data_IF_905319325764
#
_entry.id   IF_905319325764
#
_cell.length_a   1.000
_cell.length_b   1.000
_cell.length_c   1.000
_cell.angle_alpha   90.00
_cell.angle_beta   90.00
_cell.angle_gamma   90.00
#
_symmetry.space_group_name_H-M   'P 1'
#
loop_
_entity.id
_entity.type
_entity.pdbx_description
1 polymer ?
#
# COMPACT_ATOMS: atom_id res chain seq x y z
N UNK A 1 -9.81 12.26 -105.88
CA UNK A 1 -9.28 10.57 -105.47
C UNK A 1 -8.45 11.03 -104.13
N UNK A 2 -8.40 10.68 -103.12
CA UNK A 2 -7.75 10.52 -101.73
C UNK A 2 -6.39 9.24 -102.06
N UNK A 3 -5.18 9.50 -102.14
CA UNK A 3 -4.85 8.30 -102.07
C UNK A 3 -4.86 7.70 -100.66
N UNK A 4 -5.10 6.26 -100.90
CA UNK A 4 -5.25 5.32 -99.69
C UNK A 4 -3.85 5.15 -98.94
N UNK A 5 -2.97 5.23 -100.02
CA UNK A 5 -1.53 5.47 -99.58
C UNK A 5 -1.18 6.64 -98.29
N UNK A 6 -1.70 7.63 -98.53
CA UNK A 6 -1.47 9.08 -97.84
C UNK A 6 -2.79 8.82 -96.37
N UNK A 7 -3.81 8.00 -96.64
CA UNK A 7 -4.66 7.46 -95.28
C UNK A 7 -3.69 6.65 -94.09
N UNK A 8 -3.50 5.67 -94.83
CA UNK A 8 -2.73 4.75 -94.45
C UNK A 8 -1.42 4.86 -93.59
N UNK A 9 -0.59 5.96 -94.55
CA UNK A 9 0.84 6.45 -93.73
C UNK A 9 0.28 7.65 -92.53
N UNK A 10 -1.02 8.21 -92.67
CA UNK A 10 -1.35 9.17 -91.49
C UNK A 10 -1.69 7.82 -90.43
N UNK A 11 -3.14 7.05 -90.88
CA UNK A 11 -2.74 5.78 -89.80
C UNK A 11 -1.91 5.14 -88.53
N UNK A 12 -1.08 4.96 -89.58
CA UNK A 12 0.01 4.43 -89.13
C UNK A 12 1.07 5.04 -88.52
N UNK A 13 1.09 6.50 -88.44
CA UNK A 13 1.51 7.49 -88.14
C UNK A 13 1.26 8.22 -86.73
N UNK A 14 0.08 7.77 -86.87
CA UNK A 14 -0.77 8.33 -85.49
C UNK A 14 -1.35 6.94 -84.14
N UNK A 15 -1.46 5.65 -85.10
CA UNK A 15 -1.40 4.36 -83.95
C UNK A 15 -0.79 4.37 -83.52
N UNK A 16 0.69 3.74 -84.04
CA UNK A 16 2.12 3.72 -83.61
C UNK A 16 2.69 4.19 -82.48
N UNK A 17 2.39 5.85 -82.43
CA UNK A 17 3.06 6.35 -81.46
C UNK A 17 1.99 6.33 -80.30
N UNK A 18 0.42 6.14 -79.98
CA UNK A 18 -0.21 6.16 -79.44
C UNK A 18 -0.08 4.65 -78.52
N UNK A 19 0.29 3.55 -79.57
CA UNK A 19 0.05 2.21 -78.80
C UNK A 19 1.83 2.12 -78.16
N UNK A 20 2.65 2.97 -78.36
CA UNK A 20 4.19 3.27 -77.66
C UNK A 20 3.23 4.05 -76.49
N UNK A 21 3.26 5.21 -76.41
CA UNK A 21 2.93 5.97 -75.25
C UNK A 21 1.75 5.30 -74.36
N UNK A 22 0.79 4.22 -74.49
CA UNK A 22 -0.11 3.43 -74.06
C UNK A 22 1.07 2.36 -72.79
N UNK A 23 2.04 2.14 -73.85
CA UNK A 23 2.60 0.76 -73.54
C UNK A 23 3.69 1.91 -72.22
N UNK A 24 4.20 2.81 -72.48
CA UNK A 24 5.19 3.25 -71.76
C UNK A 24 4.24 4.11 -70.40
N UNK A 25 3.38 4.45 -70.74
CA UNK A 25 2.35 4.57 -69.61
C UNK A 25 2.28 3.21 -68.33
N UNK A 26 1.43 2.58 -69.23
CA UNK A 26 1.53 1.48 -68.39
C UNK A 26 2.80 1.02 -67.27
N UNK A 27 3.86 0.51 -68.19
CA UNK A 27 4.84 0.49 -67.59
C UNK A 27 5.62 1.26 -66.24
N UNK A 28 5.17 2.93 -66.46
CA UNK A 28 5.49 4.02 -65.64
C UNK A 28 4.19 3.83 -64.32
N UNK A 29 3.04 3.65 -64.49
CA UNK A 29 2.08 3.37 -63.99
C UNK A 29 2.27 2.13 -62.88
N UNK A 30 2.70 1.42 -63.60
CA UNK A 30 3.39 -0.24 -62.34
C UNK A 30 4.73 0.00 -61.94
N UNK A 31 5.36 0.66 -62.12
CA UNK A 31 6.49 1.22 -61.63
C UNK A 31 6.41 1.85 -60.52
N UNK A 32 5.39 2.74 -60.47
CA UNK A 32 5.13 4.46 -59.56
C UNK A 32 4.27 3.57 -58.46
N UNK A 33 3.29 2.99 -58.77
CA UNK A 33 2.50 1.79 -58.00
C UNK A 33 3.65 0.74 -57.18
N UNK A 34 4.42 0.28 -58.10
CA UNK A 34 5.38 -0.88 -57.60
C UNK A 34 6.43 -0.33 -55.78
N UNK A 35 6.39 1.25 -56.33
CA UNK A 35 7.40 2.57 -55.25
C UNK A 35 6.87 2.65 -54.86
N UNK A 36 5.32 2.75 -54.54
CA UNK A 36 4.36 3.35 -53.56
C UNK A 36 3.86 1.96 -51.92
N UNK A 37 3.77 1.00 -53.20
CA UNK A 37 3.39 -0.32 -52.35
C UNK A 37 4.65 -0.72 -51.35
N UNK A 38 6.18 -0.64 -52.26
CA UNK A 38 7.27 -1.29 -50.97
C UNK A 38 7.24 -0.15 -49.93
N UNK A 39 7.17 1.53 -50.02
CA UNK A 39 7.22 2.63 -49.21
C UNK A 39 6.07 1.94 -48.51
N UNK A 40 4.85 1.50 -48.42
CA UNK A 40 3.63 1.20 -47.57
C UNK A 40 4.28 0.19 -46.87
N UNK A 41 4.45 -0.88 -47.53
CA UNK A 41 5.03 -2.03 -46.82
C UNK A 41 6.02 -1.56 -45.92
N UNK A 42 7.18 -1.32 -46.05
CA UNK A 42 8.59 -0.53 -45.43
C UNK A 42 7.80 0.07 -44.45
N UNK A 43 6.42 1.18 -44.25
CA UNK A 43 6.75 2.19 -43.12
C UNK A 43 5.40 1.46 -42.39
N UNK A 44 4.51 0.65 -42.93
CA UNK A 44 3.86 -0.56 -42.13
C UNK A 44 4.95 -1.25 -40.97
N UNK A 45 5.98 -2.28 -41.34
CA UNK A 45 6.56 -2.51 -40.91
C UNK A 45 7.65 -1.85 -39.53
N UNK A 46 7.84 -0.42 -40.19
CA UNK A 46 8.56 0.44 -39.36
C UNK A 46 8.26 0.66 -38.10
N UNK A 47 6.55 0.87 -38.76
CA UNK A 47 5.07 1.12 -37.16
C UNK A 47 5.16 -0.46 -36.34
N UNK A 48 5.11 -1.01 -37.21
CA UNK A 48 4.34 -2.58 -36.30
C UNK A 48 6.13 -2.33 -35.55
N UNK A 49 7.04 -2.47 -35.67
CA UNK A 49 8.38 -2.34 -34.50
C UNK A 49 8.11 -1.64 -33.74
N UNK A 50 7.88 0.06 -34.47
CA UNK A 50 7.58 0.62 -33.00
C UNK A 50 6.85 0.59 -31.98
N UNK A 51 5.33 0.19 -32.59
CA UNK A 51 4.39 -0.17 -31.58
C UNK A 51 5.00 -1.38 -30.66
N UNK A 52 5.50 -2.13 -31.15
CA UNK A 52 6.10 -3.51 -30.31
C UNK A 52 6.93 -3.35 -29.26
N UNK A 53 8.20 -2.33 -30.27
CA UNK A 53 8.42 -1.46 -28.98
C UNK A 53 8.27 -1.17 -27.77
N UNK A 54 7.24 0.23 -27.86
CA UNK A 54 6.58 0.49 -27.10
C UNK A 54 5.59 -0.09 -26.07
N UNK A 55 4.99 -0.96 -26.99
CA UNK A 55 4.37 -2.17 -25.76
C UNK A 55 5.17 -2.64 -25.13
N UNK A 56 6.47 -3.25 -25.52
CA UNK A 56 7.49 -3.89 -24.51
C UNK A 56 7.82 -3.03 -23.79
N UNK A 57 8.55 -1.76 -23.78
CA UNK A 57 8.32 -0.56 -22.74
C UNK A 57 7.66 -0.33 -21.75
N UNK A 58 6.42 0.43 -22.20
CA UNK A 58 5.07 0.06 -21.18
C UNK A 58 4.85 -1.00 -20.51
N UNK A 59 4.90 -2.74 -20.64
CA UNK A 59 5.17 -3.49 -19.69
C UNK A 59 6.28 -3.93 -19.18
N UNK A 60 7.37 -3.72 -19.40
CA UNK A 60 8.23 -3.27 -18.86
C UNK A 60 8.65 -2.22 -17.37
N UNK A 61 7.91 -0.92 -17.73
CA UNK A 61 7.75 0.06 -16.72
C UNK A 61 6.26 -0.11 -15.88
N UNK A 62 5.39 -0.86 -16.25
CA UNK A 62 4.46 -1.12 -15.65
C UNK A 62 4.67 -2.55 -14.76
N UNK A 63 5.34 -3.73 -15.01
CA UNK A 63 6.27 -4.64 -13.78
C UNK A 63 7.03 -4.35 -13.12
N UNK A 64 7.93 -2.55 -13.47
CA UNK A 64 8.15 -2.33 -12.35
C UNK A 64 7.78 -1.39 -11.00
N UNK A 65 6.65 -0.65 -11.89
CA UNK A 65 5.76 -0.24 -10.87
C UNK A 65 5.05 -1.02 -9.96
N UNK A 66 4.29 -2.24 -10.71
CA UNK A 66 4.06 -3.23 -9.78
C UNK A 66 4.41 -4.11 -8.85
N UNK A 67 5.79 -4.22 -9.18
CA UNK A 67 6.73 -4.91 -8.53
C UNK A 67 7.17 -3.57 -6.83
N UNK A 68 7.55 -2.22 -7.05
CA UNK A 68 7.40 -1.52 -6.48
C UNK A 68 6.32 -1.49 -5.56
N UNK A 69 4.96 -1.37 -6.08
CA UNK A 69 3.75 -1.38 -5.16
C UNK A 69 3.48 -2.48 -4.35
N UNK A 70 3.92 -3.75 -5.13
CA UNK A 70 4.30 -4.78 -3.87
C UNK A 70 4.61 -5.02 -2.87
N UNK A 71 6.13 -4.51 -3.25
CA UNK A 71 7.24 -4.06 -1.67
C UNK A 71 6.44 -3.50 -0.86
N UNK A 72 5.94 -2.32 -1.36
CA UNK A 72 5.95 -1.28 -0.69
C UNK A 72 4.43 -2.26 0.49
N UNK A 73 3.44 -2.27 -0.13
CA UNK A 73 2.38 -3.04 0.39
C UNK A 73 2.57 -3.95 1.30
N UNK A 74 3.45 -4.72 1.34
CA UNK A 74 4.33 -6.27 1.77
C UNK A 74 4.88 -5.23 3.34
N UNK A 75 5.72 -4.59 3.36
CA UNK A 75 5.86 -4.10 4.01
C UNK A 75 5.14 -2.84 4.95
N UNK A 76 4.26 -2.60 4.54
CA UNK A 76 3.10 -2.02 5.19
C UNK A 76 2.54 -2.85 5.61
N UNK A 77 2.22 -3.65 5.37
CA UNK A 77 1.22 -5.02 6.16
C UNK A 77 2.22 -5.89 7.34
N UNK A 78 3.28 -5.69 7.46
CA UNK A 78 4.36 -6.37 8.35
C UNK A 78 4.58 -5.48 9.43
N UNK A 79 4.75 -4.43 9.26
CA UNK A 79 4.19 -3.04 9.59
C UNK A 79 2.77 -2.87 10.66
N UNK A 80 2.11 -2.78 10.42
CA UNK A 80 0.54 -3.03 10.90
C UNK A 80 0.65 -4.21 11.44
N UNK A 81 0.78 -5.27 11.00
CA UNK A 81 0.48 -6.94 12.09
C UNK A 81 1.60 -6.63 12.94
N UNK A 82 2.96 -5.89 13.46
CA UNK A 82 3.93 -5.65 14.36
C UNK A 82 2.68 -4.77 14.84
N UNK A 83 2.53 -3.80 14.84
CA UNK A 83 1.99 -2.44 15.42
C UNK A 83 0.75 -2.94 16.06
N UNK A 84 0.06 -3.94 15.85
CA UNK A 84 -1.18 -4.81 16.61
C UNK A 84 -1.08 -5.72 17.45
N UNK A 85 0.79 -6.36 17.34
CA UNK A 85 1.06 -7.33 18.06
C UNK A 85 1.51 -6.60 19.39
N UNK A 86 2.20 -5.43 19.15
CA UNK A 86 2.47 -4.96 20.48
C UNK A 86 1.68 -4.01 21.07
N UNK A 87 0.76 -3.30 20.07
CA UNK A 87 -0.52 -2.45 20.66
C UNK A 87 -1.35 -3.72 21.80
N UNK A 88 -1.72 -4.62 21.31
CA UNK A 88 -2.50 -6.02 21.97
C UNK A 88 -1.47 -6.46 23.57
N UNK A 89 -0.15 -6.40 23.07
CA UNK A 89 0.81 -6.51 24.68
C UNK A 89 0.93 -5.62 25.25
N UNK A 90 1.03 -4.27 24.91
CA UNK A 90 0.73 -2.92 26.09
C UNK A 90 -0.90 -2.99 26.63
N UNK A 91 -1.73 -3.26 25.78
CA UNK A 91 -2.83 -3.34 26.65
C UNK A 91 -3.17 -4.84 27.35
N UNK A 92 -2.87 -5.78 27.20
CA UNK A 92 -3.08 -7.10 28.27
C UNK A 92 -1.94 -6.83 29.89
N UNK A 93 -0.55 -5.89 29.06
CA UNK A 93 0.47 -5.75 30.61
C UNK A 93 -0.17 -4.40 31.27
N UNK A 94 -0.92 -3.83 30.87
CA UNK A 94 -1.80 -2.84 31.54
C UNK A 94 -3.06 -3.39 32.42
N UNK A 95 -3.24 -4.02 31.29
CA UNK A 95 -4.50 -5.31 32.50
C UNK A 95 -4.51 -5.35 33.34
N UNK A 96 -3.25 -6.88 33.33
CA UNK A 96 -2.62 -6.81 34.23
C UNK A 96 -2.21 -6.57 35.52
N UNK A 97 -1.34 -5.25 34.86
CA UNK A 97 -0.52 -4.03 36.30
C UNK A 97 -2.30 -3.74 36.92
N UNK A 98 -3.04 -3.43 36.56
CA UNK A 98 -4.42 -2.95 37.25
C UNK A 98 -5.29 -3.76 37.69
N UNK A 99 -5.30 -4.62 37.08
CA UNK A 99 -6.41 -5.94 37.66
C UNK A 99 -6.23 -6.04 39.09
N UNK A 100 -7.48 -6.07 39.99
CA UNK A 100 -7.82 -6.41 41.00
C UNK A 100 -7.85 -7.58 41.90
N UNK A 101 -6.95 -8.45 41.07
CA UNK A 101 -7.64 -10.12 41.34
C UNK A 101 -5.84 -10.04 40.64
N UNK A 102 -5.12 -10.37 41.76
CA UNK A 102 -3.85 -11.15 41.10
C UNK A 102 -3.27 -11.91 41.39
N UNK A 103 -2.93 -12.99 41.09
CA UNK A 103 -2.09 -14.01 41.49
C UNK A 103 -0.71 -14.02 41.95
N UNK A 104 -0.21 -14.50 43.27
CA UNK A 104 1.08 -13.98 43.58
C UNK A 104 1.92 -15.42 43.85
N UNK A 105 2.72 -15.70 42.93
CA UNK A 105 3.72 -16.78 42.69
C UNK A 105 4.23 -17.38 44.14
N UNK A 106 4.35 -18.64 44.33
CA UNK A 106 4.70 -18.76 45.72
C UNK A 106 6.15 -18.61 46.20
N UNK A 107 7.06 -18.19 45.09
CA UNK A 107 8.49 -17.46 45.17
C UNK A 107 8.49 -16.01 44.98
N UNK A 108 7.21 -15.33 44.97
CA UNK A 108 7.76 -13.69 44.98
C UNK A 108 6.47 -13.23 46.07
N UNK A 109 7.28 -11.91 46.74
CA UNK A 109 5.91 -11.30 47.54
C UNK A 109 5.46 -10.35 46.70
N UNK A 110 3.99 -10.01 47.01
CA UNK A 110 3.09 -8.88 46.31
C UNK A 110 4.00 -7.57 46.33
N UNK A 111 4.62 -6.90 46.82
CA UNK A 111 5.43 -5.61 46.00
C UNK A 111 6.36 -6.11 45.07
N UNK A 112 7.10 -7.34 45.37
CA UNK A 112 7.98 -7.62 43.80
C UNK A 112 7.01 -8.18 43.19
N UNK A 113 5.61 -8.77 42.91
CA UNK A 113 5.09 -9.05 41.97
C UNK A 113 4.31 -7.80 41.17
N UNK A 114 4.26 -6.62 42.01
CA UNK A 114 3.53 -5.53 41.59
C UNK A 114 4.22 -4.77 40.71
N UNK A 115 5.88 -4.31 41.00
CA UNK A 115 7.09 -3.81 40.27
C UNK A 115 7.15 -4.39 39.47
N UNK A 116 7.11 -5.78 39.24
CA UNK A 116 7.54 -6.39 38.10
C UNK A 116 6.30 -6.28 37.20
N UNK A 117 4.74 -6.21 37.44
CA UNK A 117 3.77 -5.86 36.70
C UNK A 117 4.30 -4.32 36.05
N UNK A 118 4.31 -3.40 36.63
CA UNK A 118 4.40 -1.85 36.46
C UNK A 118 5.65 -1.94 35.55
N UNK A 119 6.83 -3.23 35.56
CA UNK A 119 7.99 -2.70 34.92
C UNK A 119 7.54 -3.34 33.25
N UNK A 120 6.73 -4.46 33.14
CA UNK A 120 6.51 -4.72 31.76
C UNK A 120 5.40 -4.17 31.00
N UNK A 121 5.01 -3.31 31.79
CA UNK A 121 3.81 -2.33 31.24
C UNK A 121 5.18 -1.27 30.83
N UNK A 122 5.74 -0.43 31.30
CA UNK A 122 6.45 0.17 30.91
C UNK A 122 7.49 0.10 30.05
N UNK A 123 7.92 -1.03 29.48
CA UNK A 123 8.56 -1.89 28.71
C UNK A 123 7.70 -2.16 27.43
N UNK A 124 7.12 -2.73 27.94
CA UNK A 124 5.95 -2.74 26.47
C UNK A 124 5.08 -1.36 25.97
N UNK A 125 5.03 -0.61 26.57
CA UNK A 125 4.26 0.75 26.40
C UNK A 125 5.40 1.59 25.73
N UNK A 126 7.25 1.10 26.11
CA UNK A 126 8.18 2.04 25.64
C UNK A 126 8.46 1.26 24.21
N UNK A 127 8.38 0.25 23.85
CA UNK A 127 8.74 -0.60 23.28
C UNK A 127 7.84 -0.36 21.88
N UNK A 128 6.30 -0.22 22.45
CA UNK A 128 5.02 0.30 21.57
C UNK A 128 5.46 1.61 20.55
N UNK A 129 5.90 2.53 21.39
CA UNK A 129 6.27 3.92 21.22
C UNK A 129 7.60 3.66 20.11
N UNK A 130 8.33 3.39 20.87
CA UNK A 130 9.37 3.07 19.82
C UNK A 130 9.35 2.85 18.50
N UNK A 131 8.29 1.81 18.58
CA UNK A 131 8.30 0.93 17.15
C UNK A 131 7.54 1.87 15.69
N UNK A 132 6.47 2.33 16.78
CA UNK A 132 5.53 3.24 15.93
C UNK A 132 6.27 5.00 15.73
N UNK A 133 7.35 5.55 16.57
CA UNK A 133 7.61 6.44 15.90
C UNK A 133 8.81 5.86 14.68
N UNK A 134 9.28 4.72 14.78
CA UNK A 134 10.32 4.18 13.72
C UNK A 134 10.06 3.92 12.18
N UNK A 135 8.56 3.84 12.43
CA UNK A 135 7.52 3.24 11.20
C UNK A 135 6.80 4.42 10.47
N UNK A 136 6.43 5.68 11.51
CA UNK A 136 5.50 6.83 10.76
C UNK A 136 4.67 6.87 9.64
N UNK A 137 6.06 6.67 8.39
CA UNK A 137 5.87 6.61 7.23
C UNK A 137 4.99 5.57 6.49
N UNK A 138 4.54 4.55 6.92
CA UNK A 138 3.54 3.45 6.96
C UNK A 138 2.17 3.70 7.46
N UNK A 139 2.35 4.02 8.37
CA UNK A 139 0.94 4.86 8.67
C UNK A 139 -0.15 5.85 8.01
N UNK A 140 -1.40 5.77 8.13
CA UNK A 140 -2.26 7.00 7.60
C UNK A 140 -2.17 8.21 8.75
N UNK A 141 -2.37 9.28 8.34
CA UNK A 141 -2.57 10.19 9.23
C UNK A 141 -3.62 10.03 10.82
N UNK A 142 -4.70 9.12 10.21
CA UNK A 142 -5.93 9.36 10.72
C UNK A 142 -5.12 7.78 12.03
N UNK A 143 -4.93 6.88 11.53
CA UNK A 143 -3.85 5.78 12.34
C UNK A 143 -3.57 6.45 13.07
N UNK A 144 -2.34 7.36 12.56
CA UNK A 144 -1.09 7.63 13.69
C UNK A 144 -2.15 8.45 14.88
N UNK A 145 -3.03 9.70 14.10
CA UNK A 145 -3.65 10.30 15.15
C UNK A 145 -4.19 8.94 16.51
N UNK A 146 -4.73 8.23 15.92
CA UNK A 146 -6.19 7.13 16.99
C UNK A 146 -4.63 6.33 17.62
N UNK A 147 -3.52 5.94 17.22
CA UNK A 147 -2.79 5.29 17.91
C UNK A 147 -1.84 6.99 19.21
N UNK A 148 -1.42 7.76 18.51
CA UNK A 148 -1.18 8.33 19.70
C UNK A 148 -2.28 8.86 20.92
N UNK A 149 -3.94 8.97 20.87
CA UNK A 149 -4.94 8.83 22.00
C UNK A 149 -4.44 7.53 22.49
N UNK A 150 -4.33 6.02 21.93
CA UNK A 150 -4.20 4.92 22.53
C UNK A 150 -2.73 5.00 23.70
N UNK A 151 -2.16 5.64 22.88
CA UNK A 151 -0.89 5.67 23.68
C UNK A 151 -0.99 6.09 25.16
N UNK A 152 -1.69 8.05 25.19
CA UNK A 152 -1.74 8.40 25.56
C UNK A 152 -2.38 8.09 26.80
N UNK A 153 -4.07 7.52 26.77
CA UNK A 153 -4.99 7.04 27.73
C UNK A 153 -4.34 6.09 28.14
N UNK A 154 -3.16 5.00 27.39
CA UNK A 154 -2.86 3.61 28.71
C UNK A 154 -1.70 4.28 29.14
N UNK A 155 -0.90 5.16 28.81
CA UNK A 155 -0.17 6.42 30.11
C UNK A 155 -0.93 6.67 31.05
N UNK A 156 -2.07 7.59 30.82
CA UNK A 156 -2.80 8.10 31.87
C UNK A 156 -3.42 7.19 32.92
N UNK A 157 -3.77 5.98 32.27
CA UNK A 157 -4.44 4.49 33.18
C UNK A 157 -3.19 4.69 34.20
N UNK A 158 -2.54 4.53 33.60
CA UNK A 158 -1.20 3.33 34.28
C UNK A 158 -0.49 4.68 35.45
N UNK A 159 -0.42 5.97 35.01
CA UNK A 159 -0.21 6.82 35.95
C UNK A 159 -0.90 7.07 37.58
N UNK A 160 -2.20 6.98 36.54
CA UNK A 160 -3.45 7.08 37.98
C UNK A 160 -3.51 5.59 38.50
N UNK A 161 -3.43 4.90 38.17
CA UNK A 161 -3.26 3.67 39.40
C UNK A 161 -1.84 3.90 40.15
N UNK A 162 -0.64 4.29 39.45
CA UNK A 162 0.71 3.50 40.15
C UNK A 162 0.90 4.79 41.15
N UNK A 163 0.52 5.61 41.13
CA UNK A 163 0.66 6.71 41.83
C UNK A 163 -0.16 6.45 43.43
N UNK A 164 -1.27 6.07 43.04
CA UNK A 164 -2.01 5.38 44.06
C UNK A 164 -1.62 4.14 44.78
N UNK A 165 -1.45 3.20 44.15
CA UNK A 165 -1.21 1.61 44.66
C UNK A 165 0.27 2.41 45.74
N UNK A 166 1.41 3.18 45.28
CA UNK A 166 2.43 3.41 46.43
C UNK A 166 1.80 4.31 47.85
N UNK A 167 0.81 4.24 47.84
CA UNK A 167 0.50 5.20 49.22
C UNK A 167 -0.24 4.13 49.65
N UNK A 168 -1.34 2.97 49.07
CA UNK A 168 -1.73 1.89 49.77
C UNK A 168 -0.71 0.68 50.37
N UNK A 169 0.08 0.43 49.45
CA UNK A 169 1.29 -0.22 49.88
C UNK A 169 2.02 0.18 51.15
N UNK A 170 1.85 1.59 51.51
CA UNK A 170 2.34 2.49 52.29
C UNK A 170 1.65 2.00 53.96
N UNK A 171 0.34 1.82 53.76
CA UNK A 171 -0.43 1.26 54.62
C UNK A 171 -1.95 1.60 55.06
N UNK A 172 -2.11 1.99 54.27
CA UNK A 172 -3.31 3.16 54.09
C UNK A 172 -4.25 2.24 52.99
N UNK A 173 -5.42 1.77 54.42
CA UNK A 173 -7.13 1.31 53.73
C UNK A 173 -7.09 0.40 52.60
N UNK A 174 -6.92 -0.75 52.68
CA UNK A 174 -7.26 -1.85 51.55
C UNK A 174 -8.83 -1.64 50.75
N UNK A 175 -9.92 -1.19 51.31
CA UNK A 175 -11.02 -1.15 50.89
C UNK A 175 -10.73 0.47 49.52
N UNK A 176 -10.20 1.46 49.94
CA UNK A 176 -9.62 2.64 48.66
C UNK A 176 -8.56 2.16 47.76
N UNK A 177 -7.79 0.98 47.69
CA UNK A 177 -7.42 0.00 46.92
C UNK A 177 -8.17 -0.49 45.86
N UNK A 178 -8.84 -1.09 46.48
CA UNK A 178 -10.12 -1.90 45.64
C UNK A 178 -10.92 -1.25 44.53
N UNK A 179 -11.51 -0.06 45.38
CA UNK A 179 -12.46 1.20 44.52
C UNK A 179 -11.45 1.12 43.17
N UNK A 180 -9.92 2.09 43.83
CA UNK A 180 -8.98 2.50 42.51
C UNK A 180 -8.40 1.78 41.62
N UNK A 181 -8.59 0.36 41.76
CA UNK A 181 -7.95 -0.96 41.22
C UNK A 181 -9.26 -1.34 40.02
N UNK A 182 -10.56 -1.12 40.56
CA UNK A 182 -11.55 -1.49 40.34
C UNK A 182 -11.73 -0.18 38.96
N UNK A 183 -11.77 1.10 39.32
CA UNK A 183 -11.92 2.37 38.42
C UNK A 183 -10.72 2.48 37.28
N UNK A 184 -9.59 1.83 37.64
CA UNK A 184 -8.34 1.84 36.71
C UNK A 184 -8.28 0.74 35.45
N UNK A 185 -8.84 -0.66 35.98
CA UNK A 185 -9.30 -1.62 34.78
C UNK A 185 -10.97 -1.40 34.48
N UNK A 186 -11.83 -0.75 34.46
CA UNK A 186 -13.40 -0.23 34.41
C UNK A 186 -12.62 0.99 33.07
N UNK A 187 -11.43 1.57 33.26
CA UNK A 187 -11.15 2.92 32.54
C UNK A 187 -10.26 2.11 31.29
N UNK A 188 -9.94 0.84 30.84
CA UNK A 188 -9.56 0.03 30.09
C UNK A 188 -10.50 -0.37 29.49
N UNK A 189 -11.41 -0.85 29.68
CA UNK A 189 -13.17 -1.55 28.88
C UNK A 189 -13.56 -0.17 27.92
N UNK A 190 -14.17 1.16 29.16
CA UNK A 190 -14.91 2.49 28.73
C UNK A 190 -14.07 3.05 27.63
N UNK A 191 -12.34 3.56 28.28
CA UNK A 191 -11.55 3.92 27.01
C UNK A 191 -10.74 3.10 25.85
N UNK A 192 -9.98 2.25 26.51
CA UNK A 192 -8.98 1.67 26.03
C UNK A 192 -9.90 0.63 24.73
N UNK A 193 -10.92 0.17 25.39
CA UNK A 193 -11.41 -0.37 24.23
C UNK A 193 -11.81 -0.43 23.08
N UNK A 194 -12.96 0.92 23.06
CA UNK A 194 -13.55 1.78 21.94
C UNK A 194 -12.43 1.99 20.87
N UNK A 195 -10.98 2.39 21.17
CA UNK A 195 -9.97 2.83 20.97
C UNK A 195 -9.15 1.44 19.65
N UNK A 196 -9.29 0.45 20.76
CA UNK A 196 -8.19 -0.66 20.16
C UNK A 196 -9.75 -1.53 19.15
N UNK A 197 -10.79 -1.27 19.30
CA UNK A 197 -11.67 -1.42 17.94
C UNK A 197 -12.03 -0.52 16.69
N UNK A 198 -11.65 0.47 16.69
CA UNK A 198 -10.90 1.66 15.88
C UNK A 198 -10.04 1.55 15.32
N UNK A 199 -8.60 1.42 15.89
CA UNK A 199 -7.75 0.82 15.43
C UNK A 199 -7.70 -0.58 14.59
N UNK A 200 -8.33 -1.44 15.38
CA UNK A 200 -8.64 -2.67 14.14
C UNK A 200 -9.52 -2.34 13.04
N UNK A 201 -10.04 -1.89 12.75
CA UNK A 201 -11.08 -1.76 11.85
C UNK A 201 -9.82 -0.60 10.76
N UNK A 202 -9.54 0.18 11.10
CA UNK A 202 -8.87 1.00 10.35
C UNK A 202 -7.33 0.29 9.49
N UNK A 203 -6.99 -0.88 10.28
CA UNK A 203 -6.15 -1.62 9.91
C UNK A 203 -6.56 -2.65 9.08
N UNK A 204 -7.54 -3.41 9.29
CA UNK A 204 -8.67 -4.12 8.52
C UNK A 204 -9.08 -3.22 6.87
N UNK A 205 -9.21 -1.79 6.79
CA UNK A 205 -9.62 -1.45 5.91
C UNK A 205 -8.10 -1.25 5.17
N UNK A 206 -6.74 -1.09 5.56
CA UNK A 206 -5.80 -1.17 4.57
C UNK A 206 -5.45 -2.62 4.32
N UNK A 207 -5.80 -3.48 4.70
CA UNK A 207 -5.14 -4.91 4.60
C UNK A 207 -6.85 -5.00 3.59
N UNK A 208 -7.25 -4.27 2.98
CA UNK A 208 -8.52 -4.90 2.30
C UNK A 208 -9.18 -6.20 2.91
N UNK A 209 -9.37 -6.56 3.92
CA UNK A 209 -10.53 -7.63 4.16
C UNK A 209 -11.32 -6.85 4.79
N UNK A 210 -12.14 -5.83 4.52
CA UNK A 210 -13.75 -5.41 4.43
C UNK A 210 -14.58 -5.66 3.08
N UNK A 211 -14.34 -6.34 2.30
CA UNK A 211 -14.72 -7.48 1.20
C UNK A 211 -15.81 -8.23 1.83
#
# INVERSE_FOLDING_TARGET
MFDTQVILNALESSIIPSLVALVATKIIEGNIKNSFDKKLEKTKMEQSIEISKFQTELNSLKSKENFKFTKLHEQRFEVLKTTYTLLNKTRNDLALFVSEIKVIPNNMTRIQREDKLSENFRTSHEEFIRYVDDNLIFFSDNLESIIAVFIEECFQIFINYDTNNVMVLAGLDDNEFKRKAFSAYKNIEEKIQPIMITIKKEIREVLGTNL
#
